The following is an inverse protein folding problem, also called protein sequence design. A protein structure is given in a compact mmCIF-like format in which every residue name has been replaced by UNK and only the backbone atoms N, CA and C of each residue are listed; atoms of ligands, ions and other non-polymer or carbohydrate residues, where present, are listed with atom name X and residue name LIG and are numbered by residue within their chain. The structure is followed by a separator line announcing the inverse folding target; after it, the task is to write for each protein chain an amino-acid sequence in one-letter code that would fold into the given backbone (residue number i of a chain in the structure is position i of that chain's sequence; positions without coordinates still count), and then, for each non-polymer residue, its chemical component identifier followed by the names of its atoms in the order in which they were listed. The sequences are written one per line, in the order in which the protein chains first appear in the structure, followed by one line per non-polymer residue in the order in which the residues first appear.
data_IF_595862838788
#
_entry.id   IF_595862838788
#
_cell.length_a   1.000
_cell.length_b   1.000
_cell.length_c   1.000
_cell.angle_alpha   90.00
_cell.angle_beta   90.00
_cell.angle_gamma   90.00
#
_symmetry.space_group_name_H-M   'P 1'
#
loop_
_entity.id
_entity.type
_entity.pdbx_description
1 polymer ?
#
# COMPACT_ATOMS: atom_id res chain seq x y z
N UNK A 1 27.73 -29.47 30.55
CA UNK A 1 28.30 -29.19 31.11
C UNK A 1 29.78 -28.57 30.27
N UNK A 2 30.34 -27.30 29.69
CA UNK A 2 31.83 -26.98 29.96
C UNK A 2 31.05 -25.30 29.96
N UNK A 3 31.73 -24.88 31.43
CA UNK A 3 31.67 -23.20 31.85
C UNK A 3 32.70 -23.26 31.36
N UNK A 4 32.98 -21.89 30.38
CA UNK A 4 33.94 -21.19 30.16
C UNK A 4 33.95 -19.68 30.46
N UNK A 5 34.44 -19.69 31.90
CA UNK A 5 34.88 -18.54 32.54
C UNK A 5 36.11 -17.31 31.82
N UNK A 6 35.89 -16.01 31.16
CA UNK A 6 36.48 -15.61 31.08
C UNK A 6 36.22 -13.81 31.47
N UNK A 7 36.60 -13.53 32.52
CA UNK A 7 36.43 -11.75 32.90
C UNK A 7 37.64 -11.80 32.49
N UNK A 8 37.21 -10.33 31.43
CA UNK A 8 38.08 -9.47 30.82
C UNK A 8 37.14 -8.59 29.95
N UNK A 9 37.31 -7.24 30.67
CA UNK A 9 36.75 -6.10 29.90
C UNK A 9 36.91 -5.40 28.66
N UNK A 10 36.20 -6.12 27.65
CA UNK A 10 36.03 -6.16 25.93
C UNK A 10 34.46 -5.97 26.19
N UNK A 11 33.71 -4.58 25.37
CA UNK A 11 32.44 -4.39 25.08
C UNK A 11 31.76 -6.53 24.37
N UNK A 12 31.23 -6.45 25.41
CA UNK A 12 30.40 -8.28 25.34
C UNK A 12 29.36 -7.58 24.16
N UNK A 13 29.45 -7.80 22.55
CA UNK A 13 29.45 -7.83 21.89
C UNK A 13 27.86 -9.20 21.41
N UNK A 14 26.89 -8.46 22.10
CA UNK A 14 25.39 -9.34 22.58
C UNK A 14 24.88 -9.61 20.46
N UNK A 15 25.32 -10.76 20.29
CA UNK A 15 25.11 -11.32 18.74
C UNK A 15 23.81 -11.80 19.19
N UNK A 16 23.49 -11.31 18.72
CA UNK A 16 21.33 -11.84 18.63
C UNK A 16 21.48 -13.19 17.16
N UNK A 17 20.95 -14.38 17.60
CA UNK A 17 20.80 -15.26 15.97
C UNK A 17 19.21 -14.65 15.56
N UNK A 18 19.23 -14.51 14.47
CA UNK A 18 17.75 -14.14 13.65
C UNK A 18 17.07 -15.29 13.71
N UNK A 19 15.67 -15.44 14.42
CA UNK A 19 14.67 -16.30 14.56
C UNK A 19 13.61 -15.95 13.11
N UNK A 20 13.57 -16.83 12.60
CA UNK A 20 11.58 -16.92 11.58
C UNK A 20 10.95 -17.58 12.53
N UNK A 21 9.70 -17.14 12.19
CA UNK A 21 8.73 -17.77 12.12
C UNK A 21 8.09 -19.00 11.42
N UNK A 22 7.80 -19.73 11.74
CA UNK A 22 7.56 -21.01 10.85
C UNK A 22 6.02 -21.47 11.50
N UNK A 23 5.26 -22.03 10.49
CA UNK A 23 3.95 -22.67 10.99
C UNK A 23 4.22 -24.34 10.42
N UNK A 24 3.00 -24.72 11.37
CA UNK A 24 3.13 -26.17 11.38
C UNK A 24 2.27 -26.65 9.85
N UNK A 25 2.47 -27.65 9.76
CA UNK A 25 1.74 -28.21 8.46
C UNK A 25 0.35 -28.25 8.58
N UNK A 26 -0.71 -28.07 7.56
CA UNK A 26 -2.00 -27.68 6.90
C UNK A 26 -2.20 -26.39 8.04
N UNK A 27 -1.52 -25.03 8.27
CA UNK A 27 -1.54 -23.52 8.50
C UNK A 27 -2.20 -23.25 7.49
N UNK A 28 -3.01 -22.39 7.70
CA UNK A 28 -3.74 -21.95 7.11
C UNK A 28 -4.71 -20.13 7.42
N UNK A 29 -4.07 -19.07 6.53
CA UNK A 29 -4.15 -17.84 7.02
C UNK A 29 -5.01 -17.66 5.48
N UNK A 30 -6.60 -17.13 6.27
CA UNK A 30 -8.07 -16.52 5.42
C UNK A 30 -8.21 -15.33 5.51
N UNK A 31 -8.41 -14.71 4.96
CA UNK A 31 -8.97 -13.31 5.12
C UNK A 31 -10.45 -13.60 4.09
N UNK A 32 -11.71 -13.08 5.16
CA UNK A 32 -12.84 -12.94 4.28
C UNK A 32 -13.42 -11.31 4.58
N UNK A 33 -13.60 -10.89 3.48
CA UNK A 33 -14.39 -9.46 3.50
C UNK A 33 -15.70 -9.46 2.77
N UNK A 34 -17.19 -8.59 3.60
CA UNK A 34 -18.28 -8.34 3.18
C UNK A 34 -18.08 -6.69 3.24
N UNK A 35 -18.56 -6.22 1.47
CA UNK A 35 -18.46 -5.39 1.28
C UNK A 35 -20.29 -4.80 0.78
N UNK A 36 -20.65 -3.52 1.41
CA UNK A 36 -21.97 -3.42 0.73
C UNK A 36 -22.46 -2.09 0.21
N UNK A 37 -22.17 -1.80 -0.90
CA UNK A 37 -22.44 -0.42 -1.65
C UNK A 37 -23.83 -0.11 -1.78
N UNK A 38 -24.93 0.79 -1.52
CA UNK A 38 -25.93 1.22 -2.05
C UNK A 38 -25.53 1.98 -3.34
N UNK A 39 -26.29 1.37 -4.55
CA UNK A 39 -26.04 2.21 -5.71
C UNK A 39 -26.87 3.16 -5.97
N UNK A 40 -28.22 3.54 -4.96
CA UNK A 40 -28.79 4.23 -5.49
C UNK A 40 -29.43 4.68 -4.16
N UNK A 41 -29.34 6.09 -3.61
CA UNK A 41 -29.46 6.27 -2.02
C UNK A 41 -28.97 6.83 -1.13
N UNK A 42 -27.27 6.62 -1.78
CA UNK A 42 -26.58 7.11 -0.29
C UNK A 42 -25.40 8.41 -0.44
N UNK A 43 -25.67 9.17 0.62
CA UNK A 43 -26.01 9.11 1.54
C UNK A 43 -27.62 9.38 1.66
N UNK A 44 -28.26 8.23 2.10
CA UNK A 44 -29.74 8.35 2.82
C UNK A 44 -29.74 9.48 3.78
N UNK A 45 -30.92 10.42 3.21
CA UNK A 45 -31.24 11.00 4.35
C UNK A 45 -31.95 10.22 5.16
N UNK A 46 -32.11 10.95 6.52
CA UNK A 46 -32.52 9.86 7.60
C UNK A 46 -34.16 9.43 7.47
N UNK A 47 -34.56 9.90 6.10
CA UNK A 47 -35.73 9.75 5.78
C UNK A 47 -36.04 8.98 4.90
N UNK A 48 -35.35 8.34 4.37
CA UNK A 48 -35.60 7.09 3.23
C UNK A 48 -34.58 6.20 3.13
N UNK A 49 -35.02 4.62 3.11
CA UNK A 49 -33.72 3.59 3.18
C UNK A 49 -33.69 3.47 1.86
N UNK A 50 -32.26 3.33 1.25
CA UNK A 50 -32.06 2.91 -0.31
C UNK A 50 -32.41 1.54 -0.90
N UNK A 51 -33.21 1.81 -1.84
CA UNK A 51 -34.01 0.50 -2.71
C UNK A 51 -32.76 -0.40 -2.65
N UNK A 52 -32.01 -0.18 -2.97
CA UNK A 52 -30.55 -1.03 -4.00
C UNK A 52 -29.36 -1.31 -3.32
N UNK A 53 -29.06 -2.31 -3.21
CA UNK A 53 -27.86 -2.31 -2.36
C UNK A 53 -27.06 -3.50 -3.00
N UNK A 54 -25.55 -3.14 -3.27
CA UNK A 54 -24.70 -4.27 -3.81
C UNK A 54 -24.01 -4.58 -2.95
N UNK A 55 -24.15 -6.11 -3.09
CA UNK A 55 -23.30 -6.87 -2.23
C UNK A 55 -21.86 -7.75 -2.20
N UNK A 56 -20.35 -7.41 -1.94
CA UNK A 56 -19.37 -7.88 -2.59
C UNK A 56 -18.80 -8.45 -1.51
N UNK A 57 -18.96 -10.09 -1.34
CA UNK A 57 -18.26 -10.53 -0.96
C UNK A 57 -17.21 -11.34 -1.17
N UNK A 58 -15.83 -11.27 -0.63
CA UNK A 58 -14.42 -11.71 -1.24
C UNK A 58 -13.86 -12.70 0.08
N UNK A 59 -13.35 -13.44 -0.19
CA UNK A 59 -12.51 -14.60 0.53
C UNK A 59 -11.60 -15.25 -0.45
N UNK A 60 -10.25 -14.99 0.47
CA UNK A 60 -8.72 -15.47 0.27
C UNK A 60 -8.59 -16.16 1.13
N UNK A 61 -7.85 -17.44 0.74
CA UNK A 61 -7.01 -18.52 1.94
C UNK A 61 -5.75 -18.73 0.87
N UNK A 62 -4.73 -18.64 2.19
CA UNK A 62 -3.76 -19.22 2.00
C UNK A 62 -2.93 -20.13 2.71
N UNK A 63 -2.01 -20.33 1.63
CA UNK A 63 -1.24 -21.47 2.94
C UNK A 63 -0.11 -21.23 3.63
N UNK A 64 0.21 -21.38 4.91
CA UNK A 64 1.46 -20.66 5.69
C UNK A 64 2.71 -21.53 4.70
N UNK A 65 3.61 -21.32 4.80
CA UNK A 65 5.03 -21.87 4.15
C UNK A 65 5.44 -22.52 6.03
N UNK A 66 5.96 -23.59 5.61
CA UNK A 66 6.36 -24.83 6.86
C UNK A 66 7.96 -24.40 7.10
N UNK A 67 8.25 -25.05 7.92
CA UNK A 67 9.89 -24.88 8.63
C UNK A 67 10.86 -24.89 7.78
N UNK A 68 10.99 -26.09 6.51
CA UNK A 68 11.48 -26.23 5.23
C UNK A 68 11.41 -24.96 4.38
N UNK A 69 10.45 -24.90 3.72
CA UNK A 69 9.85 -23.85 2.71
C UNK A 69 10.82 -22.47 3.21
N UNK A 70 10.24 -22.04 4.49
CA UNK A 70 10.40 -20.88 5.56
C UNK A 70 12.02 -21.22 5.24
N UNK A 71 12.96 -21.85 5.88
CA UNK A 71 14.39 -21.55 5.94
C UNK A 71 14.67 -21.74 4.30
N UNK A 72 14.56 -22.44 3.24
CA UNK A 72 15.25 -21.70 2.12
C UNK A 72 14.43 -20.65 1.42
N UNK A 73 13.70 -20.18 2.01
CA UNK A 73 13.16 -19.25 1.52
C UNK A 73 14.33 -17.91 1.91
N UNK A 74 14.31 -17.98 3.27
CA UNK A 74 15.00 -16.95 4.08
C UNK A 74 16.73 -17.10 3.44
N UNK A 75 17.19 -18.60 3.12
CA UNK A 75 18.67 -18.75 2.60
C UNK A 75 18.70 -17.99 1.18
N UNK A 76 17.88 -18.60 0.55
CA UNK A 76 17.73 -17.62 -1.19
C UNK A 76 17.60 -15.96 -1.02
N UNK A 77 16.83 -15.43 0.24
CA UNK A 77 16.77 -13.71 0.06
C UNK A 77 17.71 -13.36 0.40
N UNK A 78 18.84 -13.92 1.60
CA UNK A 78 19.97 -12.60 2.52
C UNK A 78 20.25 -11.73 1.25
N UNK A 79 20.44 -11.80 -0.18
CA UNK A 79 20.89 -10.89 -0.68
C UNK A 79 20.25 -10.02 -2.05
N UNK A 80 18.93 -10.64 -1.98
CA UNK A 80 17.95 -10.40 -3.15
C UNK A 80 16.67 -9.31 -2.45
N UNK A 81 16.53 -8.89 -1.24
CA UNK A 81 15.41 -8.57 -0.88
C UNK A 81 14.95 -7.40 -1.26
N UNK A 82 15.45 -6.32 -1.62
CA UNK A 82 15.20 -5.37 -2.39
C UNK A 82 14.55 -5.50 -3.88
N UNK A 83 14.58 -6.28 -4.49
CA UNK A 83 14.91 -6.65 -5.99
C UNK A 83 13.35 -7.47 -6.19
N UNK A 84 13.35 -8.34 -5.07
CA UNK A 84 12.28 -9.31 -4.86
C UNK A 84 10.64 -8.57 -4.21
N UNK A 85 10.99 -7.69 -3.40
CA UNK A 85 10.40 -6.81 -2.98
C UNK A 85 9.66 -5.93 -4.25
N UNK A 86 10.61 -5.64 -5.22
CA UNK A 86 10.21 -4.29 -6.47
C UNK A 86 9.60 -5.35 -7.17
N UNK A 87 9.69 -6.67 -7.13
CA UNK A 87 9.15 -7.30 -8.51
C UNK A 87 7.73 -8.01 -8.24
N UNK A 88 7.13 -8.30 -6.63
CA UNK A 88 6.42 -8.40 -6.34
C UNK A 88 4.91 -7.26 -6.46
N UNK A 89 5.98 -6.09 -6.17
CA UNK A 89 4.90 -4.86 -6.01
C UNK A 89 4.73 -4.25 -7.34
N UNK A 90 5.53 -4.42 -8.47
CA UNK A 90 5.28 -4.43 -9.95
C UNK A 90 4.12 -5.24 -10.45
N UNK A 91 3.83 -6.74 -10.51
CA UNK A 91 3.16 -7.58 -10.46
C UNK A 91 1.28 -7.11 -9.57
N UNK A 92 1.95 -6.85 -8.61
CA UNK A 92 0.66 -5.89 -8.35
C UNK A 92 0.00 -4.20 -8.88
N UNK A 93 0.87 -3.31 -9.13
CA UNK A 93 0.90 -2.43 -9.87
C UNK A 93 0.42 -2.96 -11.61
N UNK A 94 0.73 -3.53 -11.78
CA UNK A 94 0.46 -3.73 -13.32
C UNK A 94 -1.31 -4.44 -13.36
N UNK A 95 -1.62 -5.28 -12.73
CA UNK A 95 -2.82 -5.77 -12.38
C UNK A 95 -3.80 -4.45 -12.02
N UNK A 96 -3.40 -3.29 -11.29
CA UNK A 96 -4.27 -2.26 -10.86
C UNK A 96 -4.54 -1.33 -11.97
N UNK A 97 -3.34 -1.29 -12.63
CA UNK A 97 -3.45 -0.52 -14.09
C UNK A 97 -4.40 -0.72 -15.09
N UNK A 98 -4.51 -2.23 -15.21
CA UNK A 98 -5.97 -2.64 -15.85
C UNK A 98 -7.07 -2.66 -15.83
N UNK A 99 -6.81 -2.78 -14.05
CA UNK A 99 -8.55 -2.74 -13.32
C UNK A 99 -9.03 -1.23 -13.50
N UNK A 100 -8.12 0.01 -13.50
CA UNK A 100 -8.02 0.96 -13.57
C UNK A 100 -8.20 1.77 -14.81
N UNK A 101 -7.85 0.96 -16.23
CA UNK A 101 -8.04 1.20 -17.37
C UNK A 101 -9.65 -0.01 -17.55
N UNK A 102 -9.85 -0.61 -16.88
CA UNK A 102 -10.98 -0.68 -17.59
C UNK A 102 -12.44 0.02 -17.17
N UNK A 103 -11.98 0.59 -15.64
CA UNK A 103 -12.62 1.58 -15.41
C UNK A 103 -12.90 3.20 -16.43
N UNK A 104 -11.93 2.66 -17.28
CA UNK A 104 -12.12 4.14 -18.24
C UNK A 104 -11.25 5.13 -17.81
N UNK A 105 -10.21 5.12 -16.93
CA UNK A 105 -9.08 6.03 -16.39
C UNK A 105 -7.75 5.41 -17.38
N UNK A 106 -7.07 6.11 -17.36
CA UNK A 106 -5.45 5.83 -17.35
C UNK A 106 -4.63 5.35 -16.08
N UNK A 107 -4.80 3.71 -16.13
CA UNK A 107 -4.40 3.36 -14.97
C UNK A 107 -2.90 3.45 -14.73
N UNK A 108 -2.32 3.47 -16.03
CA UNK A 108 -0.68 4.30 -15.16
C UNK A 108 -0.67 5.63 -14.78
N UNK A 109 -1.09 6.35 -15.40
CA UNK A 109 -1.01 7.51 -14.66
C UNK A 109 -1.44 7.75 -13.26
N UNK A 110 -2.44 7.10 -12.96
CA UNK A 110 -3.53 6.67 -11.56
C UNK A 110 -2.27 6.02 -10.87
N UNK A 111 -1.69 5.07 -11.13
CA UNK A 111 -0.68 4.37 -10.11
C UNK A 111 0.28 5.28 -9.90
N UNK A 112 0.89 5.76 -10.62
CA UNK A 112 2.53 7.22 -10.82
C UNK A 112 1.67 7.96 -9.63
N UNK A 113 0.49 8.54 -9.94
CA UNK A 113 -0.33 9.54 -8.96
C UNK A 113 -0.11 8.95 -7.27
N UNK A 114 -0.80 7.79 -7.20
CA UNK A 114 -1.12 7.00 -6.29
C UNK A 114 0.46 6.82 -5.49
N UNK A 115 1.49 6.74 -6.40
CA UNK A 115 3.29 6.14 -5.35
C UNK A 115 3.63 8.05 -5.13
N UNK A 116 3.64 8.95 -5.86
CA UNK A 116 3.76 9.96 -5.74
C UNK A 116 2.83 10.60 -4.33
N UNK A 117 1.71 10.65 -4.30
CA UNK A 117 0.83 10.92 -2.91
C UNK A 117 0.69 9.95 -1.80
N UNK A 118 1.14 8.86 -2.19
CA UNK A 118 1.21 8.10 -0.59
C UNK A 118 2.71 8.23 0.35
N UNK A 119 3.83 9.21 -0.53
CA UNK A 119 4.34 9.78 0.14
C UNK A 119 4.58 10.95 0.97
N UNK A 120 3.73 11.95 0.73
CA UNK A 120 3.34 13.17 0.83
C UNK A 120 1.97 13.23 1.98
N UNK A 121 1.02 12.23 2.09
CA UNK A 121 -0.28 12.08 2.48
C UNK A 121 -0.45 11.02 3.67
N UNK A 122 0.41 9.65 3.43
CA UNK A 122 0.06 8.56 4.67
C UNK A 122 1.34 8.79 5.20
N UNK A 123 1.23 9.37 6.79
CA UNK A 123 2.60 9.96 7.86
C UNK A 123 2.65 8.64 8.17
N UNK A 124 3.95 8.07 8.79
CA UNK A 124 4.26 7.16 9.26
C UNK A 124 3.34 7.22 10.65
N UNK A 125 3.12 5.76 11.03
CA UNK A 125 2.35 5.40 12.18
C UNK A 125 0.97 5.99 11.89
N UNK A 126 0.46 5.99 10.97
CA UNK A 126 -0.98 6.29 10.16
C UNK A 126 -2.10 5.95 12.20
N UNK A 127 -3.20 6.62 11.94
CA UNK A 127 -4.44 6.32 12.44
C UNK A 127 -4.87 4.94 12.62
N UNK A 128 -5.40 4.00 11.16
CA UNK A 128 -6.26 2.98 10.87
C UNK A 128 -5.17 1.57 10.33
N UNK A 129 -5.30 0.47 10.90
CA UNK A 129 -5.15 -0.61 10.11
C UNK A 129 -5.02 -0.54 8.44
N UNK A 130 -6.10 0.17 7.71
CA UNK A 130 -6.46 0.33 6.48
C UNK A 130 -5.10 1.40 5.36
N UNK A 131 -4.70 2.63 6.42
CA UNK A 131 -4.35 3.05 5.81
C UNK A 131 -2.46 2.28 5.88
N UNK A 132 -2.67 1.58 6.57
CA UNK A 132 -0.90 0.78 7.21
C UNK A 132 -1.21 0.10 6.11
N UNK A 133 -2.10 -0.85 5.72
CA UNK A 133 -1.70 -1.64 4.64
C UNK A 133 -1.55 -1.19 3.10
N UNK A 134 -2.55 0.11 3.08
CA UNK A 134 -2.21 0.89 2.09
C UNK A 134 -1.36 1.54 1.70
N UNK A 135 -0.16 2.02 2.48
CA UNK A 135 1.25 2.55 2.63
C UNK A 135 1.99 1.45 2.99
N UNK A 136 1.81 0.33 3.19
CA UNK A 136 3.05 -0.79 2.64
C UNK A 136 2.72 -0.94 1.36
N UNK A 137 1.74 -1.42 0.69
CA UNK A 137 1.58 -1.71 -1.05
C UNK A 137 2.11 -0.58 -1.88
N UNK A 138 1.85 0.84 -1.60
CA UNK A 138 2.34 1.00 -2.09
C UNK A 138 4.04 2.65 -1.55
N UNK A 139 4.66 2.21 -0.73
CA UNK A 139 5.69 1.94 -0.45
C UNK A 139 7.36 1.58 -1.23
N UNK A 140 8.22 2.08 -2.21
CA UNK A 140 8.75 1.46 -2.42
C UNK A 140 9.95 1.59 -1.67
N UNK A 141 11.32 0.45 -1.34
CA UNK A 141 12.50 0.77 -1.02
C UNK A 141 13.47 1.77 -1.29
N UNK A 142 13.79 2.81 -0.66
CA UNK A 142 14.72 3.75 -1.47
C UNK A 142 16.05 3.32 -1.97
N UNK A 143 16.13 1.58 -1.58
CA UNK A 143 17.86 1.38 -2.24
C UNK A 143 18.13 1.81 -4.51
N UNK A 144 19.13 1.88 -4.49
CA UNK A 144 19.14 1.54 -6.00
C UNK A 144 18.63 0.92 -6.79
N UNK A 145 18.49 0.95 -8.18
CA UNK A 145 17.69 0.31 -8.86
C UNK A 145 19.37 -0.19 -9.57
N UNK A 146 19.23 -1.75 -10.04
CA UNK A 146 20.35 -2.55 -10.31
C UNK A 146 19.97 -2.35 -11.97
N UNK A 147 20.90 -2.18 -13.11
CA UNK A 147 21.09 -2.06 -14.59
C UNK A 147 20.27 -3.74 -14.73
N UNK A 148 20.71 -4.61 -14.49
CA UNK A 148 19.69 -5.69 -14.70
C UNK A 148 18.46 -5.74 -14.79
N UNK A 149 17.52 -4.73 -13.79
CA UNK A 149 16.22 -4.38 -13.39
C UNK A 149 15.43 -4.09 -14.13
N UNK A 150 13.84 -4.57 -14.81
CA UNK A 150 13.39 -3.92 -16.37
C UNK A 150 12.89 -2.32 -15.95
N UNK A 151 12.73 -1.70 -17.15
CA UNK A 151 12.65 -0.40 -16.78
C UNK A 151 11.59 0.34 -16.25
N UNK A 152 10.45 0.06 -15.78
CA UNK A 152 8.99 -0.26 -15.07
C UNK A 152 9.84 0.21 -13.93
N UNK A 153 10.63 -0.22 -13.63
CA UNK A 153 10.89 -0.42 -11.89
C UNK A 153 11.88 1.32 -12.00
N UNK A 154 12.05 1.77 -12.26
CA UNK A 154 12.74 2.76 -12.21
C UNK A 154 11.77 4.25 -12.63
N UNK A 155 10.88 3.95 -13.52
CA UNK A 155 9.57 4.42 -13.73
C UNK A 155 8.69 4.89 -12.29
N UNK A 156 8.12 3.87 -11.41
CA UNK A 156 7.71 3.66 -10.27
C UNK A 156 8.27 4.41 -9.68
N UNK A 157 9.88 3.95 -8.92
CA UNK A 157 11.00 4.27 -8.34
C UNK A 157 11.01 5.76 -8.74
N UNK A 158 11.24 6.58 -9.74
CA UNK A 158 11.20 8.34 -9.85
C UNK A 158 10.23 8.67 -9.38
N UNK A 159 8.77 7.91 -9.31
CA UNK A 159 7.41 8.11 -9.26
C UNK A 159 7.20 8.36 -7.52
N UNK A 160 7.33 7.66 -7.10
CA UNK A 160 7.90 7.31 -5.48
C UNK A 160 8.51 8.28 -5.01
N UNK A 161 9.87 8.73 -5.59
CA UNK A 161 10.67 9.67 -4.84
C UNK A 161 10.26 11.18 -4.76
N UNK A 162 9.72 11.27 -6.08
CA UNK A 162 8.90 12.76 -6.61
C UNK A 162 8.28 13.16 -5.28
N UNK A 163 7.21 12.27 -5.26
CA UNK A 163 6.59 12.72 -3.84
C UNK A 163 7.27 13.57 -2.67
N UNK A 164 8.76 12.56 -2.21
CA UNK A 164 9.24 13.38 -1.03
C UNK A 164 9.79 14.69 -1.63
N UNK A 165 10.38 15.02 -2.67
CA UNK A 165 10.79 16.07 -3.06
C UNK A 165 9.87 17.15 -3.49
N UNK A 166 8.74 17.17 -4.41
CA UNK A 166 7.44 17.83 -4.36
C UNK A 166 6.91 17.83 -3.25
N UNK A 167 6.06 19.26 -3.83
CA UNK A 167 4.75 19.69 -2.58
C UNK A 167 3.72 19.16 -3.15
N UNK A 168 3.21 18.88 -4.82
CA UNK A 168 2.21 18.14 -5.16
C UNK A 168 2.53 17.46 -6.07
N UNK A 169 1.89 16.28 -6.74
CA UNK A 169 1.92 15.42 -7.45
C UNK A 169 0.83 15.70 -8.59
N UNK A 170 0.43 16.68 -8.61
CA UNK A 170 -0.60 16.88 -9.96
C UNK A 170 -0.10 16.97 -10.93
N UNK A 171 1.08 16.74 -11.39
CA UNK A 171 1.70 16.29 -12.73
C UNK A 171 1.25 15.10 -13.36
N UNK A 172 0.78 14.02 -12.77
CA UNK A 172 -0.07 13.16 -13.03
C UNK A 172 -1.60 13.41 -13.25
N UNK A 173 -1.77 13.28 -14.83
CA UNK A 173 -3.23 12.97 -15.17
C UNK A 173 -4.32 12.33 -14.79
N UNK A 174 -4.37 11.94 -13.31
CA UNK A 174 -5.59 11.08 -13.05
C UNK A 174 -6.26 11.90 -12.29
N UNK A 175 -8.08 12.06 -12.50
CA UNK A 175 -8.67 12.14 -11.89
C UNK A 175 -9.08 11.59 -10.51
N UNK A 176 -9.20 10.85 -9.79
CA UNK A 176 -9.03 9.59 -8.69
C UNK A 176 -7.97 9.88 -8.06
N UNK A 177 -8.27 9.60 -7.01
CA UNK A 177 -6.99 9.43 -5.71
C UNK A 177 -6.90 8.65 -4.79
N UNK A 178 -6.43 7.21 -4.97
CA UNK A 178 -6.14 5.81 -4.36
C UNK A 178 -6.04 6.24 -2.82
N UNK A 179 -4.89 7.53 -2.73
CA UNK A 179 -4.83 7.78 -1.36
C UNK A 179 -6.28 8.39 -0.65
N UNK A 180 -7.10 9.29 -1.27
CA UNK A 180 -8.13 9.46 -0.31
C UNK A 180 -9.50 8.36 -0.61
N UNK A 181 -9.64 7.12 -1.55
CA UNK A 181 -9.82 6.23 -1.44
C UNK A 181 -9.80 5.33 -0.17
N UNK A 182 -8.64 5.38 0.21
CA UNK A 182 -8.28 4.49 1.55
C UNK A 182 -8.30 5.30 2.10
N UNK A 183 -8.23 6.50 2.71
CA UNK A 183 -8.61 7.43 4.27
C UNK A 183 -10.22 7.66 4.26
N UNK A 184 -10.78 7.08 3.36
CA UNK A 184 -12.16 6.94 3.47
C UNK A 184 -13.31 8.22 3.04
N UNK A 185 -12.52 9.32 1.84
CA UNK A 185 -12.47 10.26 1.83
C UNK A 185 -14.09 10.06 1.03
N UNK A 186 -14.00 9.20 0.13
CA UNK A 186 -15.33 8.87 -0.71
C UNK A 186 -16.57 8.62 -0.52
N UNK A 187 -17.08 8.84 0.77
CA UNK A 187 -18.56 9.75 1.57
C UNK A 187 -18.34 10.90 2.31
N UNK A 188 -16.74 11.56 2.38
CA UNK A 188 -17.42 12.42 3.02
C UNK A 188 -18.13 13.31 2.78
N UNK A 189 -18.76 14.42 3.41
CA UNK A 189 -19.67 15.32 2.60
C UNK A 189 -18.71 16.27 1.79
N UNK A 190 -19.06 16.88 1.21
CA UNK A 190 -18.20 18.02 0.64
C UNK A 190 -17.53 18.88 1.32
N UNK A 191 -15.80 18.70 1.30
CA UNK A 191 -15.58 19.95 2.33
C UNK A 191 -16.72 21.14 2.39
N UNK A 192 -16.89 21.76 4.00
CA UNK A 192 -17.43 23.19 3.38
C UNK A 192 -16.99 24.12 3.16
N UNK A 193 -16.76 24.44 1.90
CA UNK A 193 -16.34 25.43 0.85
C UNK A 193 -17.36 26.70 0.73
N UNK A 194 -16.76 27.77 1.16
CA UNK A 194 -17.61 29.12 0.91
C UNK A 194 -17.04 29.04 -0.61
N UNK A 195 -18.48 28.67 -1.33
CA UNK A 195 -18.03 29.05 -3.02
C UNK A 195 -18.59 30.44 -3.28
N UNK A 196 -19.13 31.14 -2.52
CA UNK A 196 -19.01 32.45 -2.24
C UNK A 196 -17.75 33.45 -2.52
N UNK A 197 -16.41 32.56 -1.79
CA UNK A 197 -15.49 33.30 -1.45
C UNK A 197 -14.50 33.06 -1.85
N UNK A 198 -14.58 31.56 -2.26
CA UNK A 198 -13.48 30.78 -3.38
C UNK A 198 -13.93 30.00 -4.36
N UNK A 199 -14.54 30.80 -5.51
CA UNK A 199 -15.52 30.07 -6.79
C UNK A 199 -14.32 28.22 -7.43
N UNK A 200 -13.53 28.91 -6.96
CA UNK A 200 -12.69 28.18 -7.78
C UNK A 200 -12.02 26.92 -7.06
N UNK A 201 -12.23 27.08 -5.41
CA UNK A 201 -12.10 26.03 -4.71
C UNK A 201 -12.66 24.47 -5.18
N UNK A 202 -13.84 24.77 -5.98
CA UNK A 202 -14.59 23.26 -6.09
C UNK A 202 -14.03 22.24 -6.81
N UNK A 203 -13.25 23.21 -7.42
CA UNK A 203 -12.28 22.36 -8.64
C UNK A 203 -11.05 22.31 -8.05
N UNK A 204 -10.37 22.53 -7.00
CA UNK A 204 -9.15 22.56 -6.60
C UNK A 204 -8.56 20.95 -5.67
N UNK A 205 -7.58 20.84 -6.37
CA UNK A 205 -6.88 19.31 -5.66
C UNK A 205 -6.71 19.63 -4.44
N UNK A 206 -6.50 20.18 -4.36
CA UNK A 206 -5.69 20.70 -2.70
C UNK A 206 -6.94 20.78 -1.64
N UNK A 207 -6.80 19.50 -1.13
CA UNK A 207 -7.03 19.41 -0.01
C UNK A 207 -6.22 19.28 0.98
N UNK A 208 -5.92 20.27 1.92
CA UNK A 208 -5.02 20.34 3.16
C UNK A 208 -5.89 20.16 4.44
#
# INVERSE_FOLDING_TARGET
MIQGEKNGNGLKILSRKKRYVAFPEGSSFSCAGCMTVGLIGQPAPSTAPGTFTFGMNWGIAYELPNNTETALFYRRKKHRKPVVMRRSRRELYEKLEIILDNMGYNGRQCILKTLCETTQRLVPHGGNMVEEIFRTMFTLPMAKILPSEPMEHAIYDAAHRLGVLLESCDNFECPLSLVDLAKGYYNAPAPSLDVARSPWALFSSRFG
#
